data_IF_090314729733
#
_entry.id   IF_090314729733
#
_cell.length_a   1.000
_cell.length_b   1.000
_cell.length_c   1.000
_cell.angle_alpha   90.00
_cell.angle_beta   90.00
_cell.angle_gamma   90.00
#
_symmetry.space_group_name_H-M   'P 1'
#
loop_
_entity.id
_entity.type
_entity.pdbx_description
1 polymer ?
#
# COMPACT_ATOMS: atom_id res chain seq x y z
N UNK A 1 47.91 -53.99 -14.05
CA UNK A 1 46.74 -53.87 -15.16
C UNK A 1 45.58 -53.14 -13.23
N UNK A 2 45.75 -51.95 -13.17
CA UNK A 2 45.16 -50.74 -12.55
C UNK A 2 43.61 -50.42 -13.10
N UNK A 3 42.88 -51.07 -12.38
CA UNK A 3 41.40 -49.87 -13.07
C UNK A 3 41.06 -48.57 -12.51
N UNK A 4 41.39 -47.61 -12.74
CA UNK A 4 40.60 -46.16 -12.11
C UNK A 4 39.51 -46.38 -12.28
N UNK A 5 38.37 -46.15 -10.85
CA UNK A 5 37.17 -45.75 -10.98
C UNK A 5 37.21 -44.41 -11.09
N UNK A 6 36.86 -43.46 -11.83
CA UNK A 6 36.25 -42.19 -11.97
C UNK A 6 34.38 -42.28 -11.25
N UNK A 7 34.69 -41.50 -9.94
CA UNK A 7 33.01 -41.42 -9.62
C UNK A 7 32.82 -40.12 -10.20
N UNK A 8 31.61 -40.08 -11.34
CA UNK A 8 31.41 -38.68 -11.61
C UNK A 8 30.60 -37.73 -10.75
N UNK A 9 30.78 -37.08 -10.31
CA UNK A 9 29.82 -36.44 -8.68
C UNK A 9 28.61 -35.13 -9.78
N UNK A 10 27.59 -35.76 -9.87
CA UNK A 10 26.57 -34.70 -10.27
C UNK A 10 26.03 -33.60 -9.16
N UNK A 11 26.39 -32.85 -9.34
CA UNK A 11 25.87 -31.78 -9.13
C UNK A 11 24.79 -30.84 -9.90
N UNK A 12 23.79 -31.28 -8.59
CA UNK A 12 22.13 -31.11 -8.89
C UNK A 12 22.11 -29.21 -8.82
N UNK A 13 22.38 -28.51 -9.73
CA UNK A 13 21.60 -26.92 -9.13
C UNK A 13 20.15 -26.71 -9.20
N UNK A 14 19.88 -26.82 -7.64
CA UNK A 14 18.84 -26.05 -7.71
C UNK A 14 18.33 -24.80 -7.72
N UNK A 15 17.48 -24.89 -8.99
CA UNK A 15 17.18 -23.19 -9.72
C UNK A 15 16.17 -23.04 -8.51
N UNK A 16 16.41 -21.85 -7.47
CA UNK A 16 15.17 -21.44 -6.53
C UNK A 16 15.14 -20.12 -7.68
N UNK A 17 13.83 -20.59 -7.95
CA UNK A 17 12.45 -19.34 -8.90
C UNK A 17 11.96 -18.41 -7.62
N UNK A 18 12.91 -17.83 -7.95
CA UNK A 18 12.59 -16.10 -6.71
C UNK A 18 11.09 -15.59 -7.59
N UNK A 19 10.26 -15.96 -7.39
CA UNK A 19 9.23 -14.99 -7.81
C UNK A 19 9.04 -13.78 -7.61
N UNK A 20 10.03 -12.79 -8.94
CA UNK A 20 9.69 -11.55 -8.51
C UNK A 20 8.08 -10.87 -8.68
N UNK A 21 7.57 -10.78 -7.88
CA UNK A 21 6.56 -9.70 -7.76
C UNK A 21 6.84 -8.36 -8.57
N UNK A 22 6.61 -8.57 -9.90
CA UNK A 22 6.61 -7.06 -10.58
C UNK A 22 5.63 -5.86 -9.92
N UNK A 23 6.49 -5.13 -8.78
CA UNK A 23 5.60 -3.91 -8.26
C UNK A 23 5.45 -2.61 -9.36
N UNK A 24 4.81 -1.93 -9.84
CA UNK A 24 4.83 -0.93 -10.24
C UNK A 24 4.96 0.27 -9.56
N UNK A 25 6.27 0.20 -9.30
CA UNK A 25 6.83 1.45 -8.63
C UNK A 25 8.01 1.53 -8.93
N UNK A 26 8.54 2.43 -9.71
CA UNK A 26 9.55 2.94 -10.87
C UNK A 26 10.68 3.29 -9.70
N UNK A 27 10.90 3.77 -8.34
CA UNK A 27 11.85 4.02 -7.31
C UNK A 27 12.24 3.03 -6.09
N UNK A 28 13.78 3.19 -5.95
CA UNK A 28 14.13 2.50 -4.64
C UNK A 28 13.00 2.65 -3.59
N UNK A 29 12.64 4.06 -3.53
CA UNK A 29 11.83 4.68 -2.08
C UNK A 29 10.30 4.19 -2.36
N UNK A 30 10.13 4.39 -3.46
CA UNK A 30 8.52 3.43 -3.50
C UNK A 30 8.02 2.16 -2.87
N UNK A 31 9.24 1.22 -4.20
CA UNK A 31 9.61 0.08 -3.48
C UNK A 31 9.56 -0.39 -1.91
N UNK A 32 10.32 0.35 -1.17
CA UNK A 32 10.48 0.37 -0.36
C UNK A 32 9.75 0.66 0.85
N UNK A 33 8.59 1.47 0.59
CA UNK A 33 7.18 2.30 0.90
C UNK A 33 6.26 1.15 0.92
N UNK A 34 5.75 0.44 -0.66
CA UNK A 34 4.93 -0.76 -0.69
C UNK A 34 5.30 -1.93 0.04
N UNK A 35 6.56 -2.57 0.42
CA UNK A 35 6.85 -3.55 1.07
C UNK A 35 6.43 -3.45 2.34
N UNK A 36 7.28 -2.31 3.22
CA UNK A 36 6.76 -1.93 4.12
C UNK A 36 5.61 -2.14 4.66
N UNK A 37 4.91 -1.54 3.76
CA UNK A 37 2.84 -1.39 3.79
C UNK A 37 2.77 -2.26 3.93
N UNK A 38 2.80 -2.93 2.99
CA UNK A 38 2.07 -4.50 3.04
C UNK A 38 2.62 -5.43 4.13
N UNK A 39 3.95 -5.53 4.96
CA UNK A 39 4.46 -6.23 5.76
C UNK A 39 3.40 -5.88 6.75
N UNK A 40 3.03 -4.34 7.21
CA UNK A 40 2.39 -4.26 8.06
C UNK A 40 1.07 -4.68 8.13
N UNK A 41 0.66 -4.12 6.81
CA UNK A 41 -1.12 -4.91 6.61
C UNK A 41 -1.07 -6.50 7.11
N UNK A 42 -0.51 -6.98 6.13
CA UNK A 42 -0.47 -8.93 6.41
C UNK A 42 -0.09 -9.26 8.05
N UNK A 43 0.73 -8.68 8.52
CA UNK A 43 0.71 -9.09 10.15
C UNK A 43 0.02 -8.14 11.06
N UNK A 44 -1.32 -7.60 10.39
CA UNK A 44 -1.99 -6.32 11.32
C UNK A 44 -1.42 -5.65 12.56
N UNK A 45 0.24 -5.04 11.91
CA UNK A 45 0.86 -3.82 12.86
C UNK A 45 -0.31 -2.50 12.74
N UNK A 46 -0.99 -2.81 13.73
CA UNK A 46 -1.72 -1.04 13.81
C UNK A 46 -0.90 0.29 13.82
N UNK A 47 0.13 -0.13 14.74
CA UNK A 47 1.07 1.11 15.60
C UNK A 47 1.73 1.27 13.68
N UNK A 48 2.42 0.26 13.04
CA UNK A 48 3.09 1.12 11.68
C UNK A 48 1.90 1.11 10.91
N UNK A 49 0.34 0.68 10.49
CA UNK A 49 -0.68 1.08 9.27
C UNK A 49 -1.04 2.73 9.86
N UNK A 50 -0.91 2.90 11.05
CA UNK A 50 -1.20 4.32 11.94
C UNK A 50 0.27 5.38 11.34
N UNK A 51 0.99 5.03 11.66
CA UNK A 51 2.41 5.68 11.55
C UNK A 51 2.97 6.19 9.69
N UNK A 52 1.92 6.03 9.24
CA UNK A 52 1.94 6.74 7.71
C UNK A 52 0.97 7.27 7.47
N UNK A 53 -0.48 7.57 8.43
CA UNK A 53 -0.86 8.49 8.21
C UNK A 53 -0.21 10.26 8.61
N UNK A 54 -0.36 10.95 7.99
CA UNK A 54 -0.42 12.50 8.09
C UNK A 54 -1.42 12.85 8.79
N UNK A 55 -1.54 13.43 10.39
CA UNK A 55 -2.49 13.79 10.63
C UNK A 55 -2.92 14.94 11.23
N UNK A 56 -1.72 16.10 10.58
CA UNK A 56 -1.27 17.35 11.04
C UNK A 56 -2.16 18.31 10.59
N UNK A 57 -3.51 19.11 10.91
CA UNK A 57 -4.37 19.37 10.72
C UNK A 57 -5.69 19.01 10.22
N UNK A 58 -5.87 17.34 10.71
CA UNK A 58 -6.84 16.50 10.13
C UNK A 58 -8.15 17.08 10.72
N UNK A 59 -9.37 16.70 10.63
CA UNK A 59 -10.63 16.70 10.83
C UNK A 59 -10.60 15.10 12.00
N UNK A 60 -10.69 15.73 13.04
CA UNK A 60 -10.51 14.69 14.01
C UNK A 60 -11.71 12.87 13.63
N UNK A 61 -13.21 13.50 13.20
CA UNK A 61 -13.58 12.18 12.68
C UNK A 61 -13.74 11.73 11.26
N UNK A 62 -12.52 12.53 10.24
CA UNK A 62 -12.51 11.41 9.05
C UNK A 62 -11.16 10.93 9.80
N UNK A 63 -10.03 11.37 10.54
CA UNK A 63 -9.24 10.60 11.36
C UNK A 63 -9.82 9.56 11.55
N UNK A 64 -10.91 9.15 12.65
CA UNK A 64 -11.38 8.17 13.25
C UNK A 64 -11.91 6.91 11.63
N UNK A 65 -12.77 7.45 10.47
CA UNK A 65 -13.06 7.25 9.69
C UNK A 65 -11.36 6.68 9.14
N UNK A 66 -10.46 6.78 8.28
CA UNK A 66 -9.46 6.56 8.18
C UNK A 66 -8.83 5.62 8.49
N UNK A 67 -8.78 5.61 10.22
CA UNK A 67 -7.75 4.38 11.46
C UNK A 67 -8.87 3.12 10.89
N UNK A 68 -10.31 3.00 10.86
CA UNK A 68 -10.95 1.93 10.61
C UNK A 68 -10.80 1.52 9.24
N UNK A 69 -10.90 2.58 8.19
CA UNK A 69 -10.65 1.82 7.27
C UNK A 69 -9.18 1.26 6.93
N UNK A 70 -8.19 1.71 7.38
CA UNK A 70 -6.99 1.04 7.17
C UNK A 70 -7.04 -0.46 7.69
N UNK A 71 -7.61 -0.71 8.85
CA UNK A 71 -7.82 -1.69 9.48
C UNK A 71 -8.57 -2.78 9.65
N UNK A 72 -9.90 -2.72 8.41
CA UNK A 72 -10.86 -3.05 8.21
C UNK A 72 -10.70 -4.91 7.77
N UNK A 73 -9.59 -4.75 6.99
CA UNK A 73 -8.92 -5.74 6.04
C UNK A 73 -7.45 -6.35 6.38
N UNK A 74 -7.30 -5.33 7.39
CA UNK A 74 -5.64 -5.76 7.63
C UNK A 74 -5.71 -7.44 8.52
N UNK A 75 -4.46 -7.79 8.09
CA UNK A 75 -4.14 -9.10 8.27
C UNK A 75 -4.56 -10.42 7.68
N UNK A 76 -5.36 -9.78 6.96
CA UNK A 76 -5.35 -10.37 5.11
C UNK A 76 -4.23 -10.66 4.16
N UNK A 77 -3.94 -11.75 3.23
CA UNK A 77 -2.92 -11.50 2.49
C UNK A 77 -3.14 -10.40 0.93
N UNK A 78 -2.26 -9.61 0.88
CA UNK A 78 -2.09 -8.89 -0.39
C UNK A 78 -2.37 -9.55 -1.03
N UNK A 79 -3.35 -9.51 -2.50
CA UNK A 79 -2.98 -10.38 -4.15
C UNK A 79 -2.23 -9.54 -4.53
N UNK A 80 -2.66 -8.44 -4.82
CA UNK A 80 -1.94 -7.23 -5.64
C UNK A 80 -1.78 -5.72 -4.93
N UNK A 81 -0.33 -4.68 -5.10
CA UNK A 81 -0.41 -3.72 -4.26
C UNK A 81 0.34 -2.85 -5.58
N UNK A 82 0.03 -1.78 -5.87
CA UNK A 82 0.34 -0.92 -6.35
C UNK A 82 0.28 0.49 -6.08
N UNK A 83 1.27 1.19 -6.44
CA UNK A 83 1.66 2.72 -6.27
C UNK A 83 1.47 3.32 -7.51
N UNK A 84 0.32 3.96 -7.73
CA UNK A 84 0.09 4.98 -9.40
C UNK A 84 0.38 5.96 -9.22
N UNK A 85 1.04 6.74 -10.22
CA UNK A 85 1.02 8.34 -10.28
C UNK A 85 -0.38 8.75 -10.77
N UNK A 86 -1.25 9.74 -10.03
CA UNK A 86 -2.05 10.55 -10.72
C UNK A 86 -2.06 10.79 -12.10
N UNK A 87 -3.20 11.03 -12.64
CA UNK A 87 -3.97 11.75 -13.76
C UNK A 87 -3.66 13.07 -13.91
N UNK A 88 -3.32 13.70 -14.87
CA UNK A 88 -3.92 15.74 -14.49
C UNK A 88 -5.20 15.91 -14.06
N UNK A 89 -6.21 15.10 -14.57
CA UNK A 89 -7.35 15.01 -14.15
C UNK A 89 -7.65 14.46 -12.41
N UNK A 90 -7.23 13.67 -12.36
CA UNK A 90 -7.49 13.36 -10.68
C UNK A 90 -6.52 14.15 -9.89
N UNK A 91 -5.20 14.62 -10.17
CA UNK A 91 -4.60 16.09 -9.54
C UNK A 91 -5.68 17.43 -9.17
N UNK A 92 -6.57 17.52 -10.49
CA UNK A 92 -7.32 18.57 -10.70
C UNK A 92 -8.42 17.99 -8.90
N UNK A 93 -9.23 16.78 -9.09
CA UNK A 93 -10.19 16.49 -8.06
C UNK A 93 -9.75 16.57 -7.03
N UNK A 94 -8.49 15.97 -6.61
CA UNK A 94 -7.86 16.24 -5.08
C UNK A 94 -7.75 17.11 -4.62
N UNK A 95 -7.34 18.90 -5.79
CA UNK A 95 -7.16 20.10 -5.16
C UNK A 95 -8.41 20.98 -4.50
N UNK A 96 -9.61 20.16 -5.11
CA UNK A 96 -11.18 20.68 -5.15
C UNK A 96 -11.55 20.16 -3.49
N UNK A 97 -12.11 21.33 -2.89
CA UNK A 97 -12.33 21.07 -1.71
C UNK A 97 -13.82 20.10 -1.79
N UNK A 98 -13.56 19.13 -0.56
CA UNK A 98 -14.70 17.93 -0.96
C UNK A 98 -15.96 18.17 0.33
N UNK A 99 -16.84 18.02 0.05
CA UNK A 99 -17.76 18.16 1.44
C UNK A 99 -17.52 16.82 2.34
N UNK A 100 -17.72 17.46 3.78
CA UNK A 100 -17.08 16.36 4.71
C UNK A 100 -18.31 15.56 5.43
N UNK A 101 -18.12 14.56 5.25
CA UNK A 101 -19.28 13.61 6.36
C UNK A 101 -19.82 13.85 7.73
N UNK A 102 -18.40 14.81 8.55
CA UNK A 102 -18.65 15.62 9.46
C UNK A 102 -19.02 17.49 9.65
N UNK A 103 -19.12 17.59 8.13
CA UNK A 103 -20.05 18.81 7.82
C UNK A 103 -18.94 19.86 7.92
N UNK A 104 -19.42 21.10 6.67
CA UNK A 104 -18.29 21.28 6.14
C UNK A 104 -17.61 21.31 4.68
N UNK A 105 -16.66 21.91 4.24
CA UNK A 105 -15.67 21.97 3.11
C UNK A 105 -14.24 20.99 4.02
N UNK A 106 -13.26 20.02 3.23
CA UNK A 106 -12.55 19.42 3.62
C UNK A 106 -11.27 19.53 2.27
N UNK A 107 -10.28 19.76 2.84
CA UNK A 107 -8.82 19.62 1.97
C UNK A 107 -8.02 18.60 2.60
N UNK A 108 -7.06 18.56 1.06
CA UNK A 108 -5.81 17.84 1.95
C UNK A 108 -4.90 18.59 2.52
N UNK A 109 -4.49 18.44 3.44
CA UNK A 109 -3.18 19.12 4.08
C UNK A 109 -2.06 18.73 3.59
N UNK A 110 -1.35 18.21 2.74
CA UNK A 110 -0.67 18.05 1.73
C UNK A 110 -1.00 17.37 0.33
N UNK A 111 -1.07 17.70 -0.41
CA UNK A 111 -1.50 17.78 -2.37
C UNK A 111 -0.69 16.21 -2.43
N UNK A 112 -1.52 15.09 -2.27
CA UNK A 112 -1.64 13.89 -2.89
C UNK A 112 -1.21 13.90 -4.45
N UNK A 113 -0.46 13.10 -4.93
CA UNK A 113 0.69 13.15 -6.17
C UNK A 113 -0.26 11.55 -6.55
N UNK A 114 0.33 10.25 -5.47
CA UNK A 114 -0.33 9.00 -6.06
C UNK A 114 -1.20 8.44 -5.68
N UNK A 115 -1.77 6.92 -5.93
CA UNK A 115 -2.25 5.89 -5.26
C UNK A 115 -2.17 4.91 -5.13
N UNK A 116 -2.25 4.66 -3.71
CA UNK A 116 -1.48 2.92 -3.48
C UNK A 116 -3.23 1.98 -3.26
N UNK A 117 -3.31 1.63 -4.13
CA UNK A 117 -3.64 0.42 -4.58
C UNK A 117 -3.99 -1.16 -4.03
N UNK A 118 -4.66 -1.71 -3.59
CA UNK A 118 -4.41 -2.70 -2.94
C UNK A 118 -5.95 -3.92 -2.92
N UNK A 119 -5.02 -4.89 -3.42
CA UNK A 119 -6.15 -6.22 -3.61
C UNK A 119 -5.90 -6.88 -2.63
N UNK A 120 -7.05 -7.52 -1.99
CA UNK A 120 -7.01 -8.61 -1.28
C UNK A 120 -8.37 -9.39 -0.98
N UNK A 121 -7.56 -10.75 -1.50
CA UNK A 121 -8.59 -12.18 -1.52
C UNK A 121 -9.18 -11.92 -0.19
N UNK A 122 -10.48 -12.60 -0.34
CA UNK A 122 -11.68 -13.00 0.74
C UNK A 122 -12.03 -14.36 0.31
N UNK A 123 -12.07 -14.70 1.11
CA UNK A 123 -12.68 -16.67 1.07
C UNK A 123 -14.23 -16.13 1.79
N UNK A 124 -15.37 -16.26 0.68
CA UNK A 124 -16.93 -15.92 1.19
C UNK A 124 -17.06 -17.42 1.11
N UNK A 125 -18.77 -17.74 1.81
CA UNK A 125 -19.40 -19.00 1.62
C UNK A 125 -19.51 -19.76 0.41
N UNK A 126 -19.77 -18.36 -0.75
CA UNK A 126 -20.11 -18.93 -2.06
C UNK A 126 -19.06 -18.91 -3.12
N UNK A 127 -17.58 -18.96 -2.59
CA UNK A 127 -16.80 -18.74 -3.34
C UNK A 127 -15.48 -17.95 -3.16
N UNK A 128 -14.41 -17.13 -3.84
CA UNK A 128 -13.46 -16.68 -3.64
C UNK A 128 -13.72 -15.00 -4.52
N UNK A 129 -13.85 -14.51 -3.45
CA UNK A 129 -13.61 -12.39 -3.73
C UNK A 129 -12.49 -11.87 -3.72
N UNK A 130 -12.54 -10.49 -4.66
CA UNK A 130 -11.29 -9.71 -4.02
C UNK A 130 -11.90 -8.37 -3.38
N UNK A 131 -11.36 -7.89 -3.35
CA UNK A 131 -11.27 -6.10 -3.08
C UNK A 131 -10.56 -5.11 -3.17
N UNK A 132 -10.87 -4.26 -3.98
CA UNK A 132 -9.81 -3.17 -3.91
C UNK A 132 -9.72 -2.15 -3.13
N UNK A 133 -9.03 -1.40 -2.41
CA UNK A 133 -8.64 -0.69 -1.81
C UNK A 133 -8.13 0.57 -2.58
N UNK A 134 -8.21 1.71 -2.32
CA UNK A 134 -7.13 2.98 -2.90
C UNK A 134 -6.84 3.85 -1.87
N UNK A 135 -5.74 4.08 -1.25
CA UNK A 135 -5.48 5.28 -0.30
C UNK A 135 -4.95 6.78 -1.13
N UNK A 136 -4.82 7.81 -1.38
CA UNK A 136 -4.21 8.96 -1.59
C UNK A 136 -2.79 8.85 -0.75
N UNK A 137 -1.71 9.57 -1.73
CA UNK A 137 -0.39 9.19 -1.38
C UNK A 137 0.21 10.65 -1.47
N UNK A 138 0.87 11.49 -0.73
CA UNK A 138 1.59 12.25 -0.72
C UNK A 138 2.88 12.40 -0.28
N UNK A 139 3.98 12.95 -0.48
CA UNK A 139 5.38 12.93 0.05
C UNK A 139 5.20 14.16 1.28
N UNK A 140 6.27 13.68 2.06
CA UNK A 140 6.28 14.58 3.34
C UNK A 140 7.94 14.55 4.09
N UNK A 141 8.50 15.15 3.96
CA UNK A 141 10.05 14.96 4.22
C UNK A 141 10.85 13.90 4.10
N UNK A 142 10.67 13.63 2.55
CA UNK A 142 11.10 12.35 2.00
C UNK A 142 10.31 11.20 2.16
N UNK A 143 9.63 11.04 2.60
CA UNK A 143 8.33 10.27 3.31
C UNK A 143 7.01 10.00 2.54
N UNK A 144 7.02 8.65 2.08
CA UNK A 144 5.44 8.60 1.41
C UNK A 144 4.69 8.72 2.42
N UNK A 145 3.17 9.26 2.40
CA UNK A 145 2.28 9.15 3.71
C UNK A 145 1.19 9.13 3.39
N UNK A 146 0.07 8.33 3.75
CA UNK A 146 -1.38 9.27 3.76
C UNK A 146 -2.17 10.33 4.24
N UNK A 147 -2.37 11.23 3.44
CA UNK A 147 -2.84 12.83 3.84
C UNK A 147 -4.46 12.58 4.32
N UNK A 148 -4.68 12.69 6.28
CA UNK A 148 -6.52 13.04 6.13
C UNK A 148 -6.46 14.17 6.10
N UNK A 149 -7.54 14.33 5.30
CA UNK A 149 -8.14 15.48 4.84
C UNK A 149 -8.65 15.97 6.57
N UNK A 150 -8.42 17.63 5.91
CA UNK A 150 -8.83 18.21 7.44
C UNK A 150 -9.47 19.75 7.25
N UNK A 151 -10.14 20.79 7.95
CA UNK A 151 -10.95 21.80 7.52
C UNK A 151 -10.21 22.43 6.30
N UNK A 152 -10.87 23.12 5.33
CA UNK A 152 -9.96 24.21 4.28
C UNK A 152 -9.58 25.11 5.03
N UNK A 153 -8.84 25.68 4.81
CA UNK A 153 -7.91 26.94 5.40
C UNK A 153 -8.43 27.95 4.25
#
# INVERSE_FOLDING_TARGET
>A
MKTSMIRSVTFALAVAAVCVSVYAGDSPKEKAFVDSYKKAFEAKDTAALQSVLYTQGSDPGILEIYKTMQLSDAGKKISKIELIDFTAEEMKQVATPKDSPTGGKVCFPLKPTKRLMITVDRKEAKGKSSITMGNFIAEKDGKFVIPVPGPCK
#
